data_IF_382424828297
#
_entry.id   IF_382424828297
#
_cell.length_a   1.000
_cell.length_b   1.000
_cell.length_c   1.000
_cell.angle_alpha   90.00
_cell.angle_beta   90.00
_cell.angle_gamma   90.00
#
_symmetry.space_group_name_H-M   'P 1'
#
loop_
_entity.id
_entity.type
_entity.pdbx_description
1 polymer ?
#
# COMPACT_ATOMS: atom_id res chain seq x y z
N UNK A 1 32.56 5.28 45.44
CA UNK A 1 32.34 4.92 43.75
C UNK A 1 31.54 4.79 42.96
N UNK A 2 30.98 5.42 42.23
CA UNK A 2 29.96 5.41 41.08
C UNK A 2 29.99 4.72 39.91
N UNK A 3 29.04 3.49 39.48
CA UNK A 3 28.92 2.80 39.07
C UNK A 3 28.15 3.24 37.66
N UNK A 4 28.26 3.96 36.53
CA UNK A 4 27.61 4.34 35.59
C UNK A 4 27.71 3.22 35.16
N UNK A 5 26.23 2.65 35.26
CA UNK A 5 25.44 1.44 34.15
C UNK A 5 25.03 2.14 33.01
N UNK A 6 25.77 2.58 31.80
CA UNK A 6 25.45 2.99 30.70
C UNK A 6 24.29 2.12 30.10
N UNK A 7 23.89 1.27 30.27
CA UNK A 7 22.89 0.39 29.75
C UNK A 7 22.35 1.14 28.37
N UNK A 8 22.91 0.70 27.35
CA UNK A 8 22.52 0.94 25.51
C UNK A 8 21.22 0.55 25.55
N UNK A 9 20.08 1.21 25.72
CA UNK A 9 18.93 0.81 25.39
C UNK A 9 18.94 1.12 23.80
N UNK A 10 20.47 0.66 22.65
CA UNK A 10 19.63 0.27 21.71
C UNK A 10 17.99 -0.44 21.44
N UNK A 11 16.87 0.56 21.43
CA UNK A 11 15.93 0.06 21.40
C UNK A 11 15.70 -0.72 20.41
N UNK A 12 14.75 -2.14 20.54
CA UNK A 12 15.16 -3.26 19.06
C UNK A 12 14.74 -2.10 18.00
N UNK A 13 15.29 -2.60 16.48
CA UNK A 13 15.08 -2.04 15.71
C UNK A 13 13.53 -2.86 15.32
N UNK A 14 12.65 -2.30 15.48
CA UNK A 14 10.95 -2.88 15.22
C UNK A 14 11.45 -3.43 13.34
N UNK A 15 11.43 -4.76 13.22
CA UNK A 15 11.79 -5.00 11.85
C UNK A 15 10.52 -4.35 10.71
N UNK A 16 9.51 -3.53 10.87
CA UNK A 16 8.66 -2.70 10.28
C UNK A 16 8.81 -1.49 11.20
N UNK A 17 8.58 -0.07 10.25
CA UNK A 17 8.03 1.03 11.22
C UNK A 17 6.73 1.71 10.08
N UNK A 18 5.99 1.88 11.09
CA UNK A 18 5.16 3.70 10.16
C UNK A 18 6.00 4.23 9.61
N UNK A 19 5.25 4.73 8.60
CA UNK A 19 6.12 6.65 8.08
C UNK A 19 6.15 7.44 8.87
N UNK A 20 5.64 7.82 10.02
CA UNK A 20 5.61 8.48 10.81
C UNK A 20 6.93 8.09 12.06
N UNK A 21 6.76 6.85 12.01
CA UNK A 21 8.03 6.34 12.81
C UNK A 21 9.60 6.59 12.27
N UNK A 22 9.11 6.00 10.81
CA UNK A 22 10.90 6.29 10.04
C UNK A 22 11.19 7.62 9.93
N UNK A 23 10.32 8.51 9.97
CA UNK A 23 10.61 9.50 9.52
C UNK A 23 11.39 10.26 11.21
N UNK A 24 10.85 10.00 12.35
CA UNK A 24 11.16 9.93 13.76
C UNK A 24 12.68 9.63 13.68
N UNK A 25 13.15 8.75 13.61
CA UNK A 25 14.24 8.27 13.17
C UNK A 25 15.04 8.41 12.20
N UNK A 26 14.78 8.79 10.94
CA UNK A 26 15.84 9.43 10.16
C UNK A 26 16.32 10.78 10.61
N UNK A 27 14.81 11.63 11.05
CA UNK A 27 15.41 13.19 11.41
C UNK A 27 16.42 12.83 12.76
N UNK A 28 15.94 12.73 13.66
CA UNK A 28 16.87 12.15 14.92
C UNK A 28 18.46 11.78 14.98
N UNK A 29 18.67 10.98 13.49
CA UNK A 29 19.68 10.01 13.40
C UNK A 29 20.94 10.76 12.37
N UNK A 30 19.91 11.96 10.99
CA UNK A 30 20.95 12.51 10.49
C UNK A 30 20.87 14.01 10.53
N UNK A 31 19.91 14.53 11.30
CA UNK A 31 19.51 16.02 11.61
C UNK A 31 19.01 16.55 10.59
N UNK A 32 18.57 15.81 9.31
CA UNK A 32 17.61 16.72 8.39
C UNK A 32 16.48 16.61 8.93
N UNK A 33 15.44 17.48 8.24
CA UNK A 33 13.84 17.88 8.67
C UNK A 33 13.42 17.09 7.15
N UNK A 34 12.86 15.99 7.36
CA UNK A 34 12.20 14.95 6.26
C UNK A 34 10.84 14.89 6.84
N UNK A 35 10.32 15.03 5.45
CA UNK A 35 8.44 14.96 6.15
C UNK A 35 7.95 13.82 5.89
N UNK A 36 6.62 13.26 6.34
CA UNK A 36 5.69 12.44 5.54
C UNK A 36 5.59 12.77 4.35
N UNK A 37 5.37 13.45 3.62
CA UNK A 37 5.40 13.70 2.33
C UNK A 37 6.50 13.42 1.38
N UNK A 38 7.53 13.77 1.94
CA UNK A 38 8.69 13.32 1.66
C UNK A 38 9.14 11.70 1.31
N UNK A 39 8.99 11.12 2.03
CA UNK A 39 8.53 9.88 2.10
C UNK A 39 7.55 9.15 1.10
N UNK A 40 6.10 9.82 0.81
CA UNK A 40 5.31 9.40 -0.04
C UNK A 40 5.55 9.86 -1.45
N UNK A 41 6.54 11.08 -1.47
CA UNK A 41 7.16 11.36 -2.96
C UNK A 41 8.28 9.97 -3.57
N UNK A 42 8.64 10.24 -2.51
CA UNK A 42 9.60 9.10 -3.11
C UNK A 42 8.92 7.80 -3.17
N UNK A 43 8.53 6.89 -2.49
CA UNK A 43 7.30 6.08 -2.76
C UNK A 43 6.96 5.95 -4.17
N UNK A 44 5.76 7.10 -4.09
CA UNK A 44 5.13 7.07 -5.24
C UNK A 44 5.83 7.25 -6.93
N UNK A 45 7.61 7.88 -6.67
CA UNK A 45 8.53 7.95 -7.67
C UNK A 45 9.36 6.45 -7.88
N UNK A 46 9.02 5.66 -7.00
CA UNK A 46 9.48 4.21 -7.26
C UNK A 46 11.16 4.09 -6.58
N UNK A 47 11.31 5.03 -5.07
CA UNK A 47 12.82 5.24 -5.25
C UNK A 47 12.50 4.10 -3.88
N UNK A 48 11.45 3.97 -2.81
CA UNK A 48 11.09 3.06 -2.05
C UNK A 48 10.35 2.43 -1.79
N UNK A 49 9.67 1.07 -1.32
CA UNK A 49 9.13 0.66 -1.56
C UNK A 49 7.79 0.91 -0.03
N UNK A 50 6.38 1.31 0.62
CA UNK A 50 5.80 1.10 1.14
C UNK A 50 5.34 -0.66 1.46
N UNK A 51 4.99 -1.08 2.47
CA UNK A 51 4.26 -2.21 2.45
C UNK A 51 3.28 -1.69 3.19
N UNK A 52 1.36 -2.96 2.98
CA UNK A 52 0.76 -2.77 3.94
C UNK A 52 0.29 -3.54 4.92
N UNK A 53 -0.25 -3.22 6.03
CA UNK A 53 -0.17 -4.01 7.32
C UNK A 53 -1.37 -4.42 7.30
N UNK A 54 -2.12 -5.31 7.29
CA UNK A 54 -3.25 -6.67 7.39
C UNK A 54 -3.24 -6.57 8.89
N UNK A 55 -4.09 -6.41 9.36
CA UNK A 55 -4.72 -6.66 11.07
C UNK A 55 -5.09 -8.03 11.03
N UNK A 56 -5.95 -8.48 10.07
CA UNK A 56 -6.47 -9.58 9.95
C UNK A 56 -5.60 -10.42 8.83
N UNK A 57 -5.68 -12.25 8.99
CA UNK A 57 -5.37 -12.78 7.53
C UNK A 57 -5.91 -12.23 6.37
N UNK A 58 -5.04 -12.13 5.56
CA UNK A 58 -5.75 -12.32 3.84
C UNK A 58 -5.36 -13.24 3.52
N UNK A 59 -6.29 -13.74 2.60
CA UNK A 59 -5.98 -14.87 1.11
C UNK A 59 -5.82 -14.10 0.10
N UNK A 60 -4.66 -14.36 -0.54
CA UNK A 60 -3.58 -13.76 -1.57
C UNK A 60 -4.10 -15.02 -2.97
N UNK A 61 -4.10 -14.41 -3.99
CA UNK A 61 -3.96 -14.46 -5.46
C UNK A 61 -3.03 -14.16 -6.61
N UNK A 62 -2.78 -14.32 -7.59
CA UNK A 62 -1.45 -13.91 -8.20
C UNK A 62 -2.01 -13.34 -9.30
N UNK A 63 -2.18 -12.15 -9.40
CA UNK A 63 -2.71 -11.04 -10.79
C UNK A 63 -2.06 -11.62 -11.59
N UNK A 64 -3.00 -12.05 -13.04
CA UNK A 64 -3.10 -12.48 -14.46
C UNK A 64 -2.77 -11.19 -15.54
N UNK A 65 -1.63 -11.59 -15.77
CA UNK A 65 -0.80 -10.42 -16.59
C UNK A 65 -1.42 -10.72 -18.21
N UNK A 66 -1.62 -9.88 -19.31
CA UNK A 66 -0.62 -9.81 -20.77
C UNK A 66 0.02 -9.09 -20.80
N UNK A 67 1.17 -8.99 -21.89
CA UNK A 67 2.32 -7.98 -22.31
C UNK A 67 2.68 -6.96 -20.50
N UNK A 68 3.04 -7.67 -20.04
CA UNK A 68 3.32 -6.51 -18.70
C UNK A 68 2.23 -6.05 -17.93
N UNK A 69 1.11 -6.03 -18.37
CA UNK A 69 -0.56 -5.57 -17.87
C UNK A 69 -0.87 -6.24 -17.19
N UNK A 70 -1.38 -5.76 -16.03
CA UNK A 70 -2.70 -6.78 -15.27
C UNK A 70 -3.88 -6.86 -16.07
N UNK A 71 -4.28 -8.03 -16.79
CA UNK A 71 -5.57 -8.82 -17.19
C UNK A 71 -7.00 -7.78 -16.45
N UNK A 72 -7.72 -7.18 -17.00
CA UNK A 72 -9.18 -7.20 -16.38
C UNK A 72 -10.01 -8.55 -16.62
N UNK A 73 -10.96 -8.31 -15.78
CA UNK A 73 -12.13 -9.40 -15.64
C UNK A 73 -13.23 -8.81 -15.79
N UNK A 74 -14.40 -9.33 -15.81
CA UNK A 74 -15.56 -9.35 -15.52
C UNK A 74 -15.79 -9.79 -14.30
N UNK A 75 -16.34 -8.63 -13.76
CA UNK A 75 -16.81 -9.54 -12.32
C UNK A 75 -17.95 -9.89 -12.00
N UNK A 76 -18.59 -10.41 -12.81
CA UNK A 76 -20.14 -11.10 -13.29
C UNK A 76 -21.15 -10.02 -12.49
N UNK A 77 -22.56 -10.58 -12.63
CA UNK A 77 -23.46 -9.80 -12.11
C UNK A 77 -23.86 -9.68 -10.71
N UNK A 78 -23.47 -10.87 -10.45
CA UNK A 78 -23.98 -11.20 -9.06
C UNK A 78 -23.88 -10.03 -7.50
N UNK A 79 -24.32 -9.40 -7.18
CA UNK A 79 -24.34 -8.08 -6.06
C UNK A 79 -23.27 -8.65 -5.22
N UNK A 80 -22.87 -9.24 -4.75
CA UNK A 80 -22.09 -9.66 -3.17
C UNK A 80 -20.74 -9.33 -4.36
N UNK A 81 -20.56 -10.08 -5.29
CA UNK A 81 -19.03 -9.69 -6.01
C UNK A 81 -18.49 -8.21 -6.32
N UNK A 82 -19.99 -7.62 -6.95
CA UNK A 82 -20.21 -6.12 -6.51
C UNK A 82 -19.43 -5.39 -5.08
N UNK A 83 -20.32 -5.99 -4.69
CA UNK A 83 -19.95 -5.21 -3.13
C UNK A 83 -18.88 -5.36 -2.59
N UNK A 84 -17.67 -6.37 -3.02
CA UNK A 84 -16.29 -6.68 -2.78
C UNK A 84 -15.67 -5.49 -3.70
N UNK A 85 -16.13 -4.31 -4.24
CA UNK A 85 -15.74 -3.30 -4.68
C UNK A 85 -14.85 -2.62 -3.78
N UNK A 86 -13.56 -2.77 -3.54
CA UNK A 86 -12.74 -1.61 -2.98
C UNK A 86 -13.08 0.14 -3.57
N UNK A 87 -13.69 0.19 -4.54
CA UNK A 87 -13.13 1.84 -4.94
C UNK A 87 -15.54 1.66 -5.27
N UNK A 88 -16.10 2.80 -4.66
CA UNK A 88 -17.40 3.28 -4.77
C UNK A 88 -18.24 3.17 -6.03
N UNK A 89 -17.51 4.27 -6.34
CA UNK A 89 -18.03 4.97 -8.10
C UNK A 89 -17.77 3.73 -9.13
N UNK A 90 -16.99 2.47 -9.18
CA UNK A 90 -17.10 1.19 -9.50
C UNK A 90 -18.34 0.17 -9.33
N UNK A 91 -19.29 0.70 -8.29
CA UNK A 91 -20.08 0.02 -7.93
C UNK A 91 -21.67 1.02 -8.22
N UNK A 92 -21.51 2.12 -8.10
CA UNK A 92 -22.40 3.17 -8.77
C UNK A 92 -22.88 3.03 -10.31
N UNK A 93 -21.68 2.94 -10.96
CA UNK A 93 -21.56 3.43 -11.91
C UNK A 93 -21.81 1.54 -13.48
N UNK A 94 -21.65 1.01 -12.44
CA UNK A 94 -21.86 -0.63 -12.69
C UNK A 94 -20.65 -1.22 -14.01
N UNK A 95 -19.56 -0.67 -13.50
CA UNK A 95 -18.31 -0.90 -13.75
C UNK A 95 -17.67 -2.38 -13.09
N UNK A 96 -18.29 -3.18 -14.53
CA UNK A 96 -18.39 -4.07 -13.93
C UNK A 96 -16.53 -5.17 -13.97
N UNK A 97 -15.98 -4.12 -14.08
CA UNK A 97 -14.34 -5.17 -14.33
C UNK A 97 -13.62 -4.83 -13.14
N UNK A 98 -12.62 -6.02 -13.06
CA UNK A 98 -12.08 -6.33 -11.91
C UNK A 98 -10.63 -6.43 -12.29
N UNK A 99 -9.59 -6.58 -11.26
CA UNK A 99 -8.12 -7.12 -11.89
C UNK A 99 -8.30 -8.90 -11.96
N UNK A 100 -8.12 -9.15 -12.96
CA UNK A 100 -7.74 -10.66 -13.41
C UNK A 100 -6.71 -11.21 -12.09
N UNK A 101 -7.58 -12.92 -11.55
CA UNK A 101 -6.49 -13.11 -11.09
C UNK A 101 -6.72 -15.00 -11.58
N UNK A 102 -5.11 -15.68 -10.97
CA UNK A 102 -4.69 -17.07 -11.54
C UNK A 102 -4.32 -17.74 -10.79
N UNK A 103 -4.21 -19.11 -11.34
CA UNK A 103 -3.91 -19.99 -9.79
C UNK A 103 -4.49 -20.20 -8.79
N UNK A 104 -4.16 -20.62 -7.69
CA UNK A 104 -4.92 -21.08 -6.61
C UNK A 104 -4.36 -19.51 -5.37
N UNK A 105 -5.43 -19.88 -4.87
CA UNK A 105 -5.35 -18.98 -3.69
C UNK A 105 -4.85 -19.45 -2.61
N UNK A 106 -4.08 -18.78 -1.33
CA UNK A 106 -3.00 -18.93 -0.49
C UNK A 106 -3.01 -18.16 0.22
N UNK A 107 -2.43 -18.45 1.63
CA UNK A 107 -2.30 -17.62 2.44
C UNK A 107 -0.73 -17.07 2.71
N UNK A 108 -0.17 -15.46 2.45
CA UNK A 108 0.89 -15.26 3.24
C UNK A 108 1.12 -15.38 4.55
N UNK A 109 2.11 -16.06 4.80
CA UNK A 109 2.74 -15.89 6.56
C UNK A 109 3.25 -14.62 7.42
N UNK A 110 2.99 -13.50 6.43
CA UNK A 110 3.60 -11.84 6.85
C UNK A 110 2.29 -11.21 7.06
N UNK A 111 2.18 -10.72 7.55
CA UNK A 111 0.82 -9.40 7.94
C UNK A 111 1.06 -8.57 7.10
N UNK A 112 2.16 -8.15 6.97
CA UNK A 112 3.34 -7.08 6.26
C UNK A 112 4.06 -7.63 4.80
N UNK A 113 3.02 -6.62 4.02
CA UNK A 113 3.37 -6.88 2.23
C UNK A 113 4.17 -5.83 2.02
N UNK A 114 5.30 -5.67 1.36
CA UNK A 114 5.40 -4.99 0.04
C UNK A 114 4.30 -4.28 -1.10
N UNK A 115 4.05 -3.07 -1.08
CA UNK A 115 3.59 -3.24 -2.53
C UNK A 115 4.11 -2.22 -3.57
N UNK A 116 3.52 -2.83 -5.16
CA UNK A 116 4.65 -1.87 -6.04
C UNK A 116 4.07 -0.74 -6.37
N UNK A 117 2.40 0.11 -5.39
CA UNK A 117 1.42 1.06 -5.96
C UNK A 117 1.25 1.29 -7.55
N UNK A 118 0.40 -0.51 -7.57
CA UNK A 118 -0.22 -0.65 -8.58
C UNK A 118 -1.43 -0.50 -9.22
N UNK A 119 -2.37 -0.52 -8.25
CA UNK A 119 -3.66 -0.95 -7.70
C UNK A 119 -4.27 0.73 -6.55
N UNK A 120 -4.79 0.45 -6.04
CA UNK A 120 -5.69 1.30 -5.50
C UNK A 120 -4.98 1.96 -3.84
N UNK A 121 -3.97 0.99 -3.38
CA UNK A 121 -2.51 1.59 -2.75
C UNK A 121 -1.79 2.44 -2.80
N UNK A 122 -2.04 2.92 -4.86
CA UNK A 122 -1.52 4.07 -5.45
C UNK A 122 -2.17 5.34 -4.80
N UNK A 123 -3.59 5.23 -5.14
CA UNK A 123 -4.31 6.43 -4.89
C UNK A 123 -4.44 7.16 -3.60
N UNK A 124 -4.48 5.65 -2.41
CA UNK A 124 -4.04 5.90 -1.37
C UNK A 124 -2.92 7.03 -0.88
N UNK A 125 -1.86 6.11 -1.45
CA UNK A 125 -0.69 7.24 -1.43
C UNK A 125 -0.57 8.55 -1.72
N UNK A 126 -1.17 8.90 -2.84
CA UNK A 126 -1.71 10.03 -3.60
C UNK A 126 -2.35 10.67 -2.53
N UNK A 127 -3.00 10.36 -2.06
CA UNK A 127 -4.19 10.65 -0.96
C UNK A 127 -3.96 11.29 0.39
N UNK A 128 -2.86 10.43 1.03
CA UNK A 128 -1.96 10.70 1.74
C UNK A 128 -0.88 11.87 1.46
N UNK A 129 -0.49 11.96 0.52
CA UNK A 129 0.47 13.05 0.01
C UNK A 129 -0.23 14.89 0.35
N UNK A 130 -1.23 14.38 -0.58
CA UNK A 130 -2.26 15.68 -0.59
C UNK A 130 -2.42 16.17 0.38
N UNK A 131 -3.03 14.99 1.17
CA UNK A 131 -3.14 16.01 3.00
C UNK A 131 -2.06 16.33 3.72
N UNK A 132 -0.91 15.70 3.48
CA UNK A 132 0.69 16.47 4.15
C UNK A 132 0.56 17.51 3.38
N UNK A 133 0.38 17.75 2.18
CA UNK A 133 0.96 18.75 1.84
C UNK A 133 -0.31 19.95 1.61
N UNK A 134 -1.30 19.85 2.44
CA UNK A 134 -3.12 20.66 1.93
C UNK A 134 -3.52 21.12 0.70
N UNK A 135 -2.71 20.02 -0.35
CA UNK A 135 -3.53 20.47 -1.69
C UNK A 135 -4.63 19.13 -1.89
N UNK A 136 -5.67 20.05 -2.46
CA UNK A 136 -6.55 19.33 -3.57
C UNK A 136 -6.64 18.18 -3.24
N UNK A 137 -7.69 16.85 -2.98
CA UNK A 137 -6.98 15.53 -3.06
C UNK A 137 -7.47 15.02 -4.64
N UNK A 138 -6.72 14.39 -4.65
CA UNK A 138 -6.70 14.04 -6.45
C UNK A 138 -7.88 13.58 -6.61
N UNK A 139 -8.45 14.73 -8.26
CA UNK A 139 -9.73 14.02 -8.68
C UNK A 139 -9.92 12.75 -9.19
N UNK A 140 -10.54 12.08 -9.12
CA UNK A 140 -11.36 10.59 -9.23
C UNK A 140 -10.72 10.93 -11.19
N UNK A 141 -10.06 10.16 -11.93
CA UNK A 141 -9.67 10.41 -12.84
C UNK A 141 -10.88 9.88 -13.57
N UNK A 142 -11.12 9.61 -14.97
CA UNK A 142 -12.52 9.06 -15.60
C UNK A 142 -12.15 7.76 -15.82
N UNK A 143 -11.24 7.52 -15.11
CA UNK A 143 -10.73 5.63 -15.54
C UNK A 143 -10.97 4.92 -14.31
N UNK A 144 -11.96 4.69 -13.95
CA UNK A 144 -12.63 3.76 -12.62
C UNK A 144 -11.99 2.53 -12.91
N UNK A 145 -11.05 1.64 -12.65
CA UNK A 145 -10.56 0.64 -12.72
C UNK A 145 -10.66 -0.19 -11.05
N UNK A 146 -11.10 -1.35 -10.67
CA UNK A 146 -11.15 -1.23 -9.60
C UNK A 146 -9.82 -2.63 -9.93
N UNK A 147 -8.77 -2.14 -9.40
CA UNK A 147 -7.54 -3.12 -9.74
C UNK A 147 -6.89 -3.58 -8.23
N UNK A 148 -8.21 -3.29 -7.31
CA UNK A 148 -8.19 -3.88 -5.71
C UNK A 148 -6.10 -3.29 -4.74
N UNK A 149 -6.45 -4.16 -4.20
CA UNK A 149 -5.18 -3.61 -3.18
C UNK A 149 -4.07 -5.11 -3.97
N UNK A 150 -2.94 -4.41 -4.55
CA UNK A 150 -1.44 -5.25 -5.12
C UNK A 150 -0.45 -4.94 -4.29
N UNK A 151 -0.50 -6.40 -3.75
CA UNK A 151 0.92 -6.12 -3.17
C UNK A 151 2.05 -7.07 -4.14
N UNK A 152 3.38 -6.99 -3.22
CA UNK A 152 4.59 -7.93 -4.49
C UNK A 152 5.30 -8.99 -2.84
N UNK A 153 5.15 -10.09 -3.71
CA UNK A 153 5.54 -11.25 -2.78
C UNK A 153 6.87 -12.35 -3.49
N UNK A 154 7.39 -12.56 -3.17
CA UNK A 154 9.13 -13.33 -3.39
C UNK A 154 8.77 -14.95 -2.53
N UNK A 155 8.02 -15.34 -3.92
CA UNK A 155 7.58 -17.02 -3.57
C UNK A 155 8.86 -17.55 -3.71
#
# INVERSE_FOLDING_TARGET
MQKNNNLNNKKPVLNWQTVSEAVKIINQSTGISLTESDIYRHALDGDIFLSVYFQSPVVLRKTSRVNNKIKLRDAGSHLIKRLCYLETDCFIHDLNLMAGTEGDFFLPKCSIIDTLLTGFEYVAVQRLLARELSLPLPEKGNIYQNLGVSVFIFL
#
